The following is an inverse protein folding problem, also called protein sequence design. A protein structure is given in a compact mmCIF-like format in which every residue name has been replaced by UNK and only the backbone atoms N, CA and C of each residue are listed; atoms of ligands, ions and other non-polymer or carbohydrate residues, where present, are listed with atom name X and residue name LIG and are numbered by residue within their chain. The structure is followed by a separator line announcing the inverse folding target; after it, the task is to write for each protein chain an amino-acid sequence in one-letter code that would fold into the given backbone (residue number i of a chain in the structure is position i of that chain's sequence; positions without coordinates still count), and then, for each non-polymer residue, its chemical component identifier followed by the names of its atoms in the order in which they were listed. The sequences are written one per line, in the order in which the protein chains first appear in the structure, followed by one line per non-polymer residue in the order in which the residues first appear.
data_IF_675143610537
#
_entry.id   IF_675143610537
#
_cell.length_a   1.000
_cell.length_b   1.000
_cell.length_c   1.000
_cell.angle_alpha   90.00
_cell.angle_beta   90.00
_cell.angle_gamma   90.00
#
_symmetry.space_group_name_H-M   'P 1'
#
loop_
_entity.id
_entity.type
_entity.pdbx_description
1 polymer ?
#
# COMPACT_ATOMS: atom_id res chain seq x y z
N UNK A 1 49.20 41.02 -5.00
CA UNK A 1 49.36 41.99 -4.12
C UNK A 1 47.71 42.21 -4.02
N UNK A 2 47.55 41.90 -2.61
CA UNK A 2 46.29 42.54 -2.26
C UNK A 2 46.52 43.41 -0.92
N UNK A 3 45.95 45.19 -0.69
CA UNK A 3 46.45 45.54 -0.12
C UNK A 3 45.39 45.22 1.43
N UNK A 4 45.89 45.11 2.42
CA UNK A 4 45.09 45.32 3.68
C UNK A 4 44.37 46.16 3.54
N UNK A 5 43.15 46.50 3.67
CA UNK A 5 42.07 47.48 4.35
C UNK A 5 40.56 46.69 5.06
N UNK A 6 40.41 47.51 5.83
CA UNK A 6 39.42 47.19 6.96
C UNK A 6 37.66 47.39 6.14
N UNK A 7 37.47 46.42 5.45
CA UNK A 7 35.76 46.34 5.37
C UNK A 7 34.63 46.12 6.39
N UNK A 8 33.94 47.23 6.51
CA UNK A 8 32.89 46.76 7.43
C UNK A 8 31.54 46.10 6.75
N UNK A 9 31.96 44.82 6.84
CA UNK A 9 30.19 44.11 6.17
C UNK A 9 28.92 44.32 6.75
N UNK A 10 27.91 45.41 6.91
CA UNK A 10 27.34 44.74 8.00
C UNK A 10 26.42 43.42 7.39
N UNK A 11 26.91 42.34 8.48
CA UNK A 11 25.85 41.38 8.54
C UNK A 11 24.09 41.41 8.65
N UNK A 12 23.45 41.51 7.47
CA UNK A 12 21.88 41.35 7.93
C UNK A 12 21.92 40.15 8.82
N UNK A 13 21.74 40.52 10.21
CA UNK A 13 21.77 39.56 11.25
C UNK A 13 20.39 39.12 11.89
N UNK A 14 19.51 38.74 10.41
CA UNK A 14 18.20 37.92 10.38
C UNK A 14 18.21 37.59 9.13
N UNK A 15 18.36 36.46 8.72
CA UNK A 15 17.53 35.58 7.69
C UNK A 15 16.19 35.59 7.81
N UNK A 16 15.24 36.32 7.42
CA UNK A 16 14.02 36.06 7.98
C UNK A 16 13.57 34.50 7.00
N UNK A 17 13.99 33.62 7.85
CA UNK A 17 13.60 32.31 7.90
C UNK A 17 12.10 32.37 7.61
N UNK A 18 11.34 32.88 6.55
CA UNK A 18 10.14 31.86 6.16
C UNK A 18 10.34 30.70 6.25
N UNK A 19 9.54 30.51 7.36
CA UNK A 19 9.11 28.66 7.51
C UNK A 19 8.42 28.48 6.36
N UNK A 20 8.53 27.86 5.45
CA UNK A 20 7.99 27.59 3.98
C UNK A 20 6.65 26.89 5.37
N UNK A 21 5.44 27.53 4.91
CA UNK A 21 4.24 26.46 5.92
C UNK A 21 3.65 26.12 4.02
N UNK A 22 4.20 24.18 4.20
CA UNK A 22 3.89 23.44 3.71
C UNK A 22 2.03 23.69 3.23
N UNK A 23 2.05 23.95 2.07
CA UNK A 23 0.86 24.21 0.96
C UNK A 23 -0.17 23.40 0.78
N UNK A 24 0.73 21.94 0.74
CA UNK A 24 0.05 20.89 0.39
C UNK A 24 0.40 19.32 1.76
N UNK A 25 -0.80 19.79 2.33
CA UNK A 25 -0.43 18.78 3.78
C UNK A 25 -1.38 17.72 3.64
N UNK A 26 -1.74 16.02 3.08
CA UNK A 26 -2.55 15.20 3.30
C UNK A 26 -3.28 15.02 4.53
N UNK A 27 -4.50 14.81 4.32
CA UNK A 27 -4.80 13.71 5.91
C UNK A 27 -5.19 12.44 5.08
N UNK A 28 -4.42 11.72 5.63
CA UNK A 28 -4.55 10.03 5.36
C UNK A 28 -5.20 8.91 6.44
N UNK A 29 -6.64 8.72 5.74
CA UNK A 29 -7.70 7.60 6.88
C UNK A 29 -7.26 6.27 5.98
N UNK A 30 -7.53 5.09 7.21
CA UNK A 30 -7.39 3.79 6.59
C UNK A 30 -6.53 3.26 7.76
N UNK A 31 -6.45 1.83 7.52
CA UNK A 31 -6.24 0.90 8.90
C UNK A 31 -4.87 0.21 8.48
N UNK A 32 -4.44 0.29 10.50
CA UNK A 32 -2.90 0.33 10.49
C UNK A 32 -2.03 -0.92 10.93
N UNK A 33 -1.43 -1.33 11.38
CA UNK A 33 -0.88 -2.16 12.33
C UNK A 33 -0.92 -1.61 13.38
N UNK A 34 -1.07 -0.92 13.62
CA UNK A 34 -0.84 -0.13 15.03
C UNK A 34 -1.28 1.25 15.34
N UNK A 35 -1.70 1.71 16.21
CA UNK A 35 -2.09 3.18 16.26
C UNK A 35 -1.67 3.87 18.20
N UNK A 36 0.07 3.41 18.25
CA UNK A 36 0.23 3.80 19.69
C UNK A 36 1.72 4.94 19.12
N UNK A 37 1.85 5.80 20.62
CA UNK A 37 2.85 6.96 20.74
C UNK A 37 2.98 6.58 22.34
N UNK A 38 3.81 6.40 23.00
CA UNK A 38 4.58 5.68 23.96
C UNK A 38 3.24 5.82 25.09
N UNK A 39 2.90 4.41 24.96
CA UNK A 39 1.41 4.19 25.77
C UNK A 39 0.40 4.81 25.60
N UNK A 40 0.46 5.55 24.46
CA UNK A 40 -1.02 6.60 24.24
C UNK A 40 -1.58 6.27 23.00
N UNK A 41 -2.77 5.10 22.99
CA UNK A 41 -3.51 5.11 21.51
C UNK A 41 -3.59 6.50 20.76
N UNK A 42 -3.20 6.25 19.22
CA UNK A 42 -3.81 7.04 18.74
C UNK A 42 -5.29 6.95 17.52
N UNK A 43 -5.74 5.56 17.89
CA UNK A 43 -6.58 5.13 17.24
C UNK A 43 -7.73 6.50 17.20
N UNK A 44 -8.33 6.38 16.14
CA UNK A 44 -9.25 7.61 15.54
C UNK A 44 -8.43 8.87 16.13
N UNK A 45 -7.38 9.33 16.06
CA UNK A 45 -6.92 10.68 16.25
C UNK A 45 -5.96 10.94 15.11
N UNK A 46 -6.19 12.45 14.20
CA UNK A 46 -5.02 12.78 13.48
C UNK A 46 -3.92 13.00 14.24
N UNK A 47 -2.67 12.44 13.64
CA UNK A 47 -1.69 12.37 14.04
C UNK A 47 -0.90 12.66 12.85
N UNK A 48 0.44 14.19 13.11
CA UNK A 48 1.28 14.78 11.93
C UNK A 48 2.23 13.51 12.10
N UNK A 49 2.80 13.27 10.74
CA UNK A 49 4.16 12.72 10.38
C UNK A 49 4.81 13.37 9.62
N UNK A 50 5.94 13.18 9.36
CA UNK A 50 6.79 13.92 8.41
C UNK A 50 7.68 13.07 7.90
N UNK A 51 7.67 11.38 7.74
CA UNK A 51 8.47 10.40 6.88
C UNK A 51 7.44 9.31 6.97
N UNK A 52 8.01 8.52 6.57
CA UNK A 52 7.25 6.86 6.17
C UNK A 52 8.21 6.51 7.30
N UNK A 53 9.28 6.52 7.94
CA UNK A 53 10.46 5.89 9.17
C UNK A 53 8.91 6.54 10.94
N UNK A 54 8.68 7.48 10.57
CA UNK A 54 7.73 8.28 11.72
C UNK A 54 6.39 7.61 11.67
N UNK A 55 6.21 6.88 10.48
CA UNK A 55 4.72 6.24 10.15
C UNK A 55 4.71 5.26 10.88
N UNK A 56 6.28 4.25 10.48
CA UNK A 56 6.44 2.75 10.66
C UNK A 56 6.65 2.59 12.38
N UNK A 57 6.80 3.90 12.98
CA UNK A 57 7.10 3.91 14.35
C UNK A 57 5.92 3.60 15.00
N UNK A 58 4.47 4.50 14.45
CA UNK A 58 3.54 4.80 15.54
C UNK A 58 2.09 3.85 14.94
N UNK A 59 2.26 3.49 13.75
CA UNK A 59 1.35 2.77 13.33
C UNK A 59 2.12 1.63 12.04
N UNK A 60 3.05 0.92 12.54
CA UNK A 60 3.78 -0.17 11.95
C UNK A 60 3.94 -0.18 10.75
N UNK A 61 4.01 -1.74 9.78
CA UNK A 61 4.06 -1.68 8.31
C UNK A 61 3.18 -2.43 7.76
N UNK A 62 2.98 -3.08 6.49
CA UNK A 62 2.12 -3.29 5.84
C UNK A 62 1.71 -4.94 6.34
N UNK A 63 0.06 -5.16 5.92
CA UNK A 63 0.11 -6.64 6.70
C UNK A 63 0.81 -7.71 5.56
N UNK A 64 0.78 -8.98 5.97
CA UNK A 64 1.96 -10.00 4.99
C UNK A 64 0.39 -10.47 4.47
N UNK A 65 0.54 -9.92 2.84
CA UNK A 65 -0.69 -10.54 1.91
C UNK A 65 -0.76 -11.82 2.36
N UNK A 66 -1.98 -12.44 2.20
CA UNK A 66 -1.76 -14.05 2.18
C UNK A 66 -2.58 -14.49 0.63
N UNK A 67 -2.37 -15.74 -0.09
CA UNK A 67 -2.44 -15.84 -1.48
C UNK A 67 -2.80 -17.56 -1.20
N UNK A 68 -3.94 -17.76 -1.74
CA UNK A 68 -3.88 -19.30 -1.97
C UNK A 68 -3.49 -19.39 -3.51
N UNK A 69 -3.09 -20.80 -3.19
CA UNK A 69 -2.47 -21.43 -4.83
C UNK A 69 -3.29 -22.85 -5.41
N UNK A 70 -3.20 -22.35 -6.69
CA UNK A 70 -4.57 -23.12 -6.66
C UNK A 70 -3.71 -23.62 -8.42
N UNK A 71 -4.32 -24.70 -9.10
CA UNK A 71 -3.93 -24.87 -10.40
C UNK A 71 -5.39 -25.08 -11.66
N UNK A 72 -4.82 -23.99 -12.86
CA UNK A 72 -6.12 -24.11 -13.74
C UNK A 72 -5.31 -24.07 -15.10
N UNK A 73 -5.86 -25.23 -15.95
CA UNK A 73 -5.12 -26.10 -16.75
C UNK A 73 -3.39 -26.56 -16.90
N UNK A 74 -3.71 -26.88 -16.08
CA UNK A 74 -1.88 -27.37 -15.14
C UNK A 74 -0.83 -26.10 -14.82
N UNK A 75 -1.47 -24.47 -15.21
CA UNK A 75 -0.87 -23.12 -14.45
C UNK A 75 -0.99 -23.29 -12.74
N UNK A 76 -0.30 -22.80 -12.02
CA UNK A 76 0.05 -22.49 -10.64
C UNK A 76 -1.06 -20.97 -11.23
N UNK A 77 -2.04 -20.82 -10.30
CA UNK A 77 -3.02 -19.33 -10.40
C UNK A 77 -2.82 -19.01 -8.87
N UNK A 78 -2.71 -18.06 -8.36
CA UNK A 78 -2.42 -16.97 -7.24
C UNK A 78 -3.64 -16.31 -6.93
N UNK A 79 -4.54 -16.46 -6.04
CA UNK A 79 -5.86 -15.78 -4.95
C UNK A 79 -5.42 -14.90 -4.24
N UNK A 80 -5.40 -13.61 -4.10
CA UNK A 80 -5.78 -12.83 -2.96
C UNK A 80 -7.03 -13.30 -1.76
N UNK A 81 -6.50 -13.91 -0.95
CA UNK A 81 -7.14 -14.25 0.63
C UNK A 81 -7.15 -13.22 1.33
N UNK A 82 -7.86 -13.56 2.40
CA UNK A 82 -8.49 -12.17 3.50
C UNK A 82 -8.58 -10.77 3.03
N UNK A 83 -8.34 -9.47 3.99
CA UNK A 83 -8.65 -8.50 4.21
C UNK A 83 -7.59 -7.62 2.75
N UNK A 84 -8.21 -6.14 1.92
CA UNK A 84 -7.63 -6.16 1.19
C UNK A 84 -7.10 -4.84 1.58
N UNK A 85 -6.89 -4.99 2.68
CA UNK A 85 -5.54 -3.50 3.04
C UNK A 85 -4.42 -2.96 2.27
N UNK A 86 -5.24 -1.97 1.70
CA UNK A 86 -3.95 -1.03 0.87
C UNK A 86 -3.14 -0.02 1.35
N UNK A 87 -3.59 0.68 2.93
CA UNK A 87 -3.08 1.47 3.28
C UNK A 87 -1.69 2.13 3.11
N UNK A 88 -0.98 0.95 3.78
CA UNK A 88 0.59 0.96 3.32
C UNK A 88 1.11 1.62 2.62
N UNK A 89 0.93 0.99 1.46
CA UNK A 89 1.63 0.55 0.22
C UNK A 89 0.96 2.02 -0.40
N UNK A 90 -0.09 2.19 -0.22
CA UNK A 90 -0.88 3.79 -0.48
C UNK A 90 0.07 5.23 0.07
N UNK A 91 0.61 4.68 1.41
CA UNK A 91 1.32 6.10 2.06
C UNK A 91 2.88 5.65 1.33
N UNK A 92 3.42 4.30 1.11
CA UNK A 92 5.18 4.11 0.53
C UNK A 92 4.65 4.93 -1.45
N UNK A 93 3.64 4.92 -1.69
CA UNK A 93 3.19 5.36 -3.11
C UNK A 93 2.97 6.75 -2.94
N UNK A 94 2.81 7.60 -1.72
CA UNK A 94 2.67 8.89 -1.85
C UNK A 94 3.99 9.00 -1.47
N UNK A 95 4.53 8.47 -0.56
CA UNK A 95 6.09 9.35 -0.52
C UNK A 95 7.10 8.94 -1.21
N UNK A 96 6.88 7.83 -1.95
CA UNK A 96 7.46 7.61 -3.26
C UNK A 96 7.16 8.69 -4.54
N UNK A 97 6.32 9.76 -4.77
CA UNK A 97 6.09 10.81 -5.61
C UNK A 97 6.20 12.14 -4.85
N UNK A 98 6.90 12.01 -4.04
CA UNK A 98 7.35 13.55 -3.51
C UNK A 98 6.61 13.76 -2.64
N UNK A 99 6.09 12.91 -1.64
CA UNK A 99 5.50 13.43 -0.29
C UNK A 99 5.69 13.84 0.71
N UNK A 100 5.55 14.58 1.49
CA UNK A 100 6.01 15.29 2.80
C UNK A 100 5.21 15.31 3.84
N UNK A 101 5.14 16.08 5.05
CA UNK A 101 4.61 15.70 6.05
C UNK A 101 2.85 15.13 5.53
N UNK A 102 2.47 15.03 6.46
CA UNK A 102 0.71 14.73 5.98
C UNK A 102 -0.12 14.07 7.52
N UNK A 103 -0.92 14.05 7.87
CA UNK A 103 -1.06 13.46 9.00
C UNK A 103 -2.40 12.28 8.84
N UNK A 104 -2.12 11.26 9.75
CA UNK A 104 -2.83 10.20 9.52
C UNK A 104 -3.53 9.28 10.48
N UNK A 105 -4.88 9.35 9.98
CA UNK A 105 -6.03 8.87 11.26
C UNK A 105 -6.16 6.74 11.02
N UNK A 106 -5.75 6.38 11.82
CA UNK A 106 -6.14 4.91 12.16
C UNK A 106 -7.46 5.18 12.26
N UNK A 107 -8.42 4.22 11.88
CA UNK A 107 -9.46 3.90 12.15
C UNK A 107 -9.85 2.36 12.57
N UNK A 108 -8.75 1.40 12.32
CA UNK A 108 -8.65 -0.09 12.89
C UNK A 108 -7.18 -0.43 12.90
N UNK A 109 -7.11 -1.90 12.84
CA UNK A 109 -6.14 -2.69 12.43
C UNK A 109 -5.82 -4.09 11.71
N UNK A 110 -5.60 -4.53 11.18
CA UNK A 110 -5.56 -5.58 10.34
C UNK A 110 -6.17 -6.87 10.59
N UNK A 111 -7.16 -6.85 12.13
CA UNK A 111 -7.89 -7.88 12.30
C UNK A 111 -9.38 -7.67 12.32
N UNK A 112 -9.46 -6.06 11.76
CA UNK A 112 -10.64 -6.10 11.56
C UNK A 112 -11.49 -6.08 10.12
N UNK A 113 -12.74 -5.62 9.54
CA UNK A 113 -13.17 -6.00 8.21
C UNK A 113 -12.73 -4.35 7.79
N UNK A 114 -12.61 -4.37 6.37
CA UNK A 114 -12.66 -2.67 6.04
C UNK A 114 -14.08 -2.46 5.64
N UNK A 115 -14.81 -1.61 6.20
CA UNK A 115 -15.99 -1.03 6.31
C UNK A 115 -15.93 0.32 6.33
N UNK A 116 -17.32 0.57 5.74
CA UNK A 116 -17.54 1.90 5.73
C UNK A 116 -17.50 2.97 6.98
N UNK A 117 -18.61 2.55 8.31
CA UNK A 117 -18.44 3.42 9.19
C UNK A 117 -16.96 3.62 10.12
N UNK A 118 -16.22 2.88 10.00
CA UNK A 118 -14.79 3.36 11.02
C UNK A 118 -13.93 4.79 9.82
N UNK A 119 -14.06 4.16 8.51
CA UNK A 119 -13.49 4.92 7.70
C UNK A 119 -13.64 6.59 7.68
N UNK A 120 -15.74 6.46 7.54
CA UNK A 120 -16.55 7.84 7.84
C UNK A 120 -16.03 8.33 9.01
N UNK A 121 -15.85 7.79 10.01
CA UNK A 121 -15.48 8.43 11.82
C UNK A 121 -14.56 8.71 11.59
N UNK A 122 -13.19 8.18 10.77
CA UNK A 122 -11.88 8.99 10.89
C UNK A 122 -11.85 10.69 10.41
N UNK A 123 -13.02 11.09 9.47
CA UNK A 123 -13.26 12.21 8.87
C UNK A 123 -12.73 13.40 9.93
N UNK A 124 -14.06 12.96 11.07
CA UNK A 124 -14.93 14.01 12.16
C UNK A 124 -14.02 14.48 12.37
N UNK A 125 -12.58 13.88 13.11
CA UNK A 125 -11.57 14.45 13.87
C UNK A 125 -11.15 15.46 13.22
N UNK A 126 -10.61 15.72 12.02
CA UNK A 126 -9.90 16.18 10.95
C UNK A 126 -10.88 17.91 10.81
N UNK A 127 -11.72 18.21 11.99
CA UNK A 127 -12.75 19.63 11.64
C UNK A 127 -11.84 20.09 12.52
N UNK A 128 -11.11 19.64 14.01
CA UNK A 128 -10.28 20.28 15.07
C UNK A 128 -8.59 20.58 14.08
N UNK A 129 -8.37 19.99 13.18
CA UNK A 129 -6.71 20.36 12.53
C UNK A 129 -6.89 21.35 11.07
N UNK A 130 -6.67 22.46 11.14
CA UNK A 130 -6.23 22.97 10.45
C UNK A 130 -5.50 22.97 9.13
N UNK A 131 -4.67 22.49 9.56
CA UNK A 131 -3.43 21.83 8.49
C UNK A 131 -3.36 21.06 7.75
N UNK A 132 -4.08 20.65 7.46
CA UNK A 132 -4.57 19.69 6.28
C UNK A 132 -5.46 20.02 5.07
N UNK A 133 -5.08 20.50 3.83
CA UNK A 133 -4.80 20.81 2.57
C UNK A 133 -5.74 19.64 1.77
N UNK A 134 -5.55 18.64 1.79
CA UNK A 134 -6.09 17.43 1.05
C UNK A 134 -6.82 16.25 2.41
N UNK A 135 -7.77 16.06 1.84
CA UNK A 135 -8.33 14.17 2.57
C UNK A 135 -7.86 13.31 1.07
N UNK A 136 -7.64 12.67 1.97
CA UNK A 136 -7.54 10.85 0.99
C UNK A 136 -8.03 9.70 1.93
N UNK A 137 -8.86 8.62 1.16
CA UNK A 137 -8.78 7.61 1.57
C UNK A 137 -9.13 6.50 0.99
N UNK A 138 -7.48 5.82 0.45
CA UNK A 138 -7.26 4.93 -0.27
C UNK A 138 -8.24 3.59 -0.34
N UNK A 139 -8.65 3.43 0.82
CA UNK A 139 -9.46 2.11 0.80
C UNK A 139 -10.56 2.52 1.07
N UNK A 140 -10.97 3.66 0.12
CA UNK A 140 -12.40 3.68 -0.05
C UNK A 140 -12.65 2.55 -1.21
N UNK A 141 -11.84 2.73 -2.29
CA UNK A 141 -12.06 1.77 -3.36
C UNK A 141 -12.39 0.26 -3.25
N UNK A 142 -11.91 -0.36 -2.05
CA UNK A 142 -12.49 -1.49 -1.04
C UNK A 142 -13.58 -1.79 -0.45
N UNK A 143 -14.12 -0.58 -0.51
CA UNK A 143 -15.95 -1.20 0.30
C UNK A 143 -16.52 -1.77 -1.38
N UNK A 144 -17.69 -1.93 -0.92
CA UNK A 144 -18.77 -2.05 -2.21
C UNK A 144 -19.11 -0.66 -2.61
N UNK A 145 -19.31 -0.90 -3.45
CA UNK A 145 -19.19 0.05 -4.72
C UNK A 145 -20.30 1.38 -4.13
N UNK A 146 -21.48 0.94 -3.21
CA UNK A 146 -22.45 1.92 -2.69
C UNK A 146 -22.41 2.35 -1.62
N UNK A 147 -21.28 1.78 -0.51
CA UNK A 147 -20.47 2.11 0.43
C UNK A 147 -18.97 3.22 0.12
N UNK A 148 -18.54 2.92 -1.13
CA UNK A 148 -17.39 3.11 -1.46
C UNK A 148 -17.97 5.06 -2.12
N UNK A 149 -19.09 4.84 -3.01
CA UNK A 149 -19.69 6.27 -3.06
C UNK A 149 -19.98 7.15 -2.03
N UNK A 150 -20.88 6.55 -1.20
CA UNK A 150 -21.13 7.23 0.18
C UNK A 150 -20.05 7.89 0.79
N UNK A 151 -18.67 7.06 0.89
CA UNK A 151 -17.82 7.75 1.78
C UNK A 151 -16.89 8.78 1.02
N UNK A 152 -16.79 8.54 -0.42
CA UNK A 152 -16.31 9.63 -1.41
C UNK A 152 -17.14 11.05 -1.17
N UNK A 153 -18.30 10.83 -1.08
CA UNK A 153 -19.67 11.81 -0.90
C UNK A 153 -19.34 12.47 0.58
N UNK A 154 -18.90 11.78 1.34
CA UNK A 154 -18.99 12.23 3.08
C UNK A 154 -17.06 12.88 3.01
N UNK A 155 -16.32 12.63 2.22
CA UNK A 155 -15.26 13.18 1.81
C UNK A 155 -15.59 14.30 1.37
N UNK A 156 -16.29 14.61 0.25
CA UNK A 156 -16.50 15.93 -0.77
C UNK A 156 -17.28 16.76 0.00
N UNK A 157 -18.41 16.35 1.25
CA UNK A 157 -19.14 17.30 1.57
C UNK A 157 -18.19 17.84 3.08
N UNK A 158 -17.38 16.86 3.42
CA UNK A 158 -16.16 17.53 4.81
C UNK A 158 -14.97 18.83 4.03
N UNK A 159 -14.94 18.38 2.61
CA UNK A 159 -14.20 19.25 1.93
C UNK A 159 -14.72 20.87 1.70
N UNK A 160 -15.28 21.08 1.13
CA UNK A 160 -16.28 21.50 1.27
C UNK A 160 -16.44 22.41 2.53
N UNK A 161 -17.67 21.89 2.97
CA UNK A 161 -18.00 22.33 5.03
C UNK A 161 -16.07 23.41 5.36
N UNK A 162 -15.23 22.69 5.36
CA UNK A 162 -14.11 23.29 6.13
C UNK A 162 -13.37 24.66 5.07
N UNK A 163 -13.88 24.21 3.50
CA UNK A 163 -13.21 24.85 2.23
C UNK A 163 -11.78 25.41 2.56
N UNK A 164 -11.19 24.34 2.96
CA UNK A 164 -9.70 24.79 3.28
C UNK A 164 -8.54 23.16 2.49
N UNK A 165 -9.66 22.42 2.28
CA UNK A 165 -9.27 21.14 1.87
C UNK A 165 -9.96 20.60 0.38
N UNK A 166 -8.96 19.72 -0.05
CA UNK A 166 -9.87 18.73 -1.32
C UNK A 166 -9.95 17.75 -1.06
N UNK A 167 -10.67 17.05 -1.71
CA UNK A 167 -10.64 15.34 -1.41
C UNK A 167 -9.98 15.00 -2.68
N UNK A 168 -9.00 13.78 -2.80
CA UNK A 168 -8.08 13.62 -4.10
C UNK A 168 -8.68 11.58 -3.87
N UNK A 169 -9.72 11.63 -5.03
CA UNK A 169 -10.29 10.57 -4.93
C UNK A 169 -10.42 9.44 -6.09
N UNK A 170 -10.19 8.27 -6.01
CA UNK A 170 -10.15 7.20 -7.31
C UNK A 170 -11.32 6.40 -7.59
N UNK A 171 -11.31 6.07 -8.95
CA UNK A 171 -12.38 5.84 -9.89
C UNK A 171 -12.47 3.88 -8.99
N UNK A 172 -13.78 3.58 -8.59
CA UNK A 172 -14.36 2.57 -7.80
C UNK A 172 -14.01 1.53 -9.25
N UNK A 173 -13.61 0.14 -9.16
CA UNK A 173 -13.21 -0.58 -10.11
C UNK A 173 -12.48 0.26 -11.03
N UNK A 174 -11.43 1.22 -11.04
CA UNK A 174 -10.66 1.97 -11.75
C UNK A 174 -9.55 1.11 -12.57
N UNK A 175 -9.59 -0.37 -12.25
CA UNK A 175 -9.06 -1.27 -12.85
C UNK A 175 -9.39 -1.76 -14.69
N UNK A 176 -10.15 -1.41 -14.67
CA UNK A 176 -10.98 -2.14 -15.56
C UNK A 176 -10.90 -0.72 -16.60
N UNK A 177 -10.70 -1.74 -17.58
CA UNK A 177 -10.80 -0.89 -18.80
C UNK A 177 -12.41 -0.05 -19.24
N UNK A 178 -11.66 1.14 -19.89
CA UNK A 178 -13.17 2.08 -20.64
C UNK A 178 -13.93 1.32 -21.68
N UNK A 179 -15.12 1.09 -21.32
CA UNK A 179 -15.99 0.52 -22.06
C UNK A 179 -16.84 1.98 -23.21
N UNK A 180 -16.84 3.30 -22.37
CA UNK A 180 -17.58 3.92 -22.70
C UNK A 180 -18.47 4.06 -23.62
N UNK A 181 -19.31 3.23 -22.77
CA UNK A 181 -21.01 2.92 -23.04
C UNK A 181 -21.98 3.23 -21.24
N UNK A 182 -22.76 3.03 -21.25
CA UNK A 182 -23.32 3.73 -19.60
C UNK A 182 -22.96 2.18 -18.65
N UNK A 183 -22.59 1.33 -18.85
CA UNK A 183 -21.77 0.56 -18.35
C UNK A 183 -20.11 0.70 -17.59
N UNK A 184 -19.88 1.73 -18.17
CA UNK A 184 -17.96 2.46 -17.96
C UNK A 184 -18.29 2.91 -16.90
N UNK A 185 -17.20 2.22 -16.01
CA UNK A 185 -16.54 2.76 -14.65
C UNK A 185 -16.62 4.20 -14.68
N UNK A 186 -16.62 5.16 -15.44
CA UNK A 186 -16.63 6.62 -15.16
C UNK A 186 -18.06 7.09 -15.07
N UNK A 187 -18.77 6.56 -16.30
CA UNK A 187 -20.12 6.99 -16.55
C UNK A 187 -20.55 6.39 -15.02
N UNK A 188 -20.57 5.40 -14.87
CA UNK A 188 -21.31 4.83 -13.11
C UNK A 188 -20.51 5.35 -12.01
N UNK A 189 -19.29 6.52 -12.30
CA UNK A 189 -18.85 6.45 -10.84
C UNK A 189 -19.77 8.44 -10.93
N UNK A 190 -20.16 8.96 -12.28
CA UNK A 190 -19.87 10.27 -12.25
C UNK A 190 -21.98 10.32 -11.95
N UNK A 191 -22.25 8.91 -12.15
CA UNK A 191 -23.68 9.34 -12.00
C UNK A 191 -23.88 8.92 -10.58
N UNK A 192 -23.30 7.78 -10.02
CA UNK A 192 -23.38 7.57 -8.76
C UNK A 192 -22.38 8.11 -7.35
N UNK A 193 -22.22 9.57 -8.05
CA UNK A 193 -21.71 10.66 -6.81
C UNK A 193 -22.73 11.66 -6.79
N UNK A 194 -23.04 12.40 -5.79
CA UNK A 194 -24.01 12.97 -5.56
C UNK A 194 -23.18 14.42 -6.34
N UNK A 195 -24.05 15.53 -6.82
CA UNK A 195 -23.55 17.14 -7.23
C UNK A 195 -23.37 18.05 -6.08
N UNK A 196 -22.89 17.62 -4.65
CA UNK A 196 -22.79 18.45 -3.84
C UNK A 196 -21.17 18.65 -3.84
N UNK A 197 -20.58 19.96 -3.53
CA UNK A 197 -19.10 20.25 -3.37
C UNK A 197 -18.01 19.56 -4.03
N UNK A 198 -18.69 19.49 -5.70
CA UNK A 198 -18.22 18.98 -6.52
C UNK A 198 -16.30 19.72 -6.54
N UNK A 199 -16.51 21.10 -6.71
CA UNK A 199 -15.28 22.08 -6.71
C UNK A 199 -14.33 21.38 -5.70
N UNK A 200 -14.58 20.81 -4.65
CA UNK A 200 -13.24 20.29 -3.53
C UNK A 200 -13.12 19.01 -3.80
N UNK A 201 -13.32 18.65 -5.04
CA UNK A 201 -12.61 17.19 -4.92
C UNK A 201 -11.49 17.38 -6.56
N UNK A 202 -11.39 16.01 -6.93
CA UNK A 202 -10.46 15.38 -8.20
C UNK A 202 -9.98 13.98 -7.92
N UNK A 203 -10.50 13.09 -8.94
CA UNK A 203 -11.34 12.02 -9.31
C UNK A 203 -9.80 11.56 -10.14
N UNK A 204 -9.13 10.74 -10.15
CA UNK A 204 -8.42 9.67 -10.63
C UNK A 204 -8.66 8.23 -11.41
N UNK A 205 -8.08 7.95 -12.57
CA UNK A 205 -8.65 6.94 -13.44
C UNK A 205 -7.10 7.08 -14.41
N UNK A 206 -6.62 5.52 -14.69
CA UNK A 206 -6.79 4.34 -14.17
C UNK A 206 -6.09 4.13 -12.56
N UNK A 207 -5.69 2.87 -11.82
CA UNK A 207 -5.28 1.96 -11.46
C UNK A 207 -3.76 2.08 -12.29
N UNK A 208 -2.57 2.27 -11.07
CA UNK A 208 -1.33 1.92 -12.00
C UNK A 208 -0.83 0.06 -12.04
N UNK A 209 -0.05 0.12 -12.39
CA UNK A 209 0.82 -0.68 -12.34
C UNK A 209 2.18 -0.23 -11.42
N UNK A 210 2.58 -0.47 -10.04
CA UNK A 210 3.49 -0.04 -9.70
C UNK A 210 4.93 -0.39 -9.63
N UNK A 211 6.03 0.27 -8.87
CA UNK A 211 6.83 -0.36 -8.36
C UNK A 211 7.25 -0.45 -6.53
N UNK A 212 6.16 -0.71 -6.23
CA UNK A 212 5.91 -0.68 -4.80
C UNK A 212 6.99 -1.14 -4.00
N UNK A 213 6.12 -2.18 -4.08
CA UNK A 213 6.40 -3.68 -3.55
C UNK A 213 7.51 -4.37 -4.12
N UNK A 214 8.80 -4.66 -4.24
CA UNK A 214 10.26 -5.05 -4.27
C UNK A 214 9.92 -6.43 -4.50
N UNK A 215 10.36 -7.52 -5.10
CA UNK A 215 10.42 -9.04 -5.34
C UNK A 215 11.17 -9.75 -3.93
N UNK A 216 11.76 -8.52 -3.49
CA UNK A 216 12.80 -8.70 -2.06
C UNK A 216 12.07 -9.01 -0.54
N UNK A 217 11.06 -8.44 -0.74
CA UNK A 217 9.97 -8.52 0.22
C UNK A 217 9.13 -9.73 -0.12
N UNK A 218 8.97 -10.65 -0.92
CA UNK A 218 7.84 -11.69 -1.04
C UNK A 218 8.74 -13.04 -0.42
N UNK A 219 8.50 -13.71 -0.32
CA UNK A 219 8.79 -15.41 0.46
C UNK A 219 7.42 -16.17 0.46
N UNK A 220 7.50 -17.27 1.15
CA UNK A 220 6.75 -18.67 1.32
C UNK A 220 5.54 -17.93 2.41
N UNK A 221 5.75 -17.03 3.31
CA UNK A 221 5.17 -16.03 4.33
C UNK A 221 3.74 -15.93 3.62
N UNK A 222 3.88 -15.27 1.91
CA UNK A 222 2.49 -14.61 0.88
C UNK A 222 1.95 -16.00 0.89
N UNK A 223 1.91 -17.11 1.12
CA UNK A 223 1.43 -18.39 0.71
C UNK A 223 0.56 -19.14 1.89
N UNK A 224 -0.55 -19.32 1.60
CA UNK A 224 -1.39 -19.37 2.71
C UNK A 224 -1.09 -21.38 2.88
N UNK A 225 -1.18 -21.33 4.41
CA UNK A 225 -0.92 -23.02 4.84
C UNK A 225 -1.14 -24.18 3.99
N UNK A 226 -2.88 -24.02 3.62
CA UNK A 226 -3.77 -24.68 2.65
C UNK A 226 -2.58 -24.79 0.93
N UNK A 227 -2.42 -23.95 0.80
CA UNK A 227 -1.19 -24.14 -0.36
C UNK A 227 0.42 -24.91 -0.61
N UNK A 228 0.85 -24.96 0.20
CA UNK A 228 1.71 -25.89 0.21
C UNK A 228 1.86 -26.79 0.32
N UNK A 229 0.73 -28.04 0.10
CA UNK A 229 0.65 -29.63 -0.64
C UNK A 229 0.68 -29.23 -1.98
N UNK A 230 0.12 -28.13 -2.50
CA UNK A 230 -0.20 -27.55 -3.77
C UNK A 230 1.15 -27.48 -4.71
N UNK A 231 1.80 -26.29 -3.95
CA UNK A 231 3.31 -26.06 -4.15
C UNK A 231 4.26 -27.34 -4.54
N UNK A 232 4.43 -28.19 -3.34
CA UNK A 232 5.06 -29.16 -2.83
C UNK A 232 4.82 -30.06 -4.66
N UNK A 233 3.42 -30.59 -4.66
CA UNK A 233 2.77 -31.09 -5.87
C UNK A 233 3.65 -30.22 -7.30
N UNK A 234 3.53 -29.11 -7.68
CA UNK A 234 3.75 -28.27 -8.51
C UNK A 234 5.60 -28.56 -8.58
N UNK A 235 6.15 -28.16 -7.59
CA UNK A 235 7.86 -28.18 -7.67
C UNK A 235 8.09 -29.96 -8.27
N UNK A 236 7.42 -30.98 -7.53
CA UNK A 236 7.73 -32.37 -8.03
C UNK A 236 7.60 -32.56 -9.11
N UNK A 237 6.51 -31.92 -9.56
CA UNK A 237 6.01 -32.25 -11.49
C UNK A 237 7.09 -31.45 -12.26
N UNK A 238 7.61 -30.32 -12.12
CA UNK A 238 8.56 -29.16 -12.77
C UNK A 238 9.95 -29.48 -12.54
N UNK A 239 9.97 -30.32 -11.69
CA UNK A 239 11.41 -31.34 -11.33
C UNK A 239 11.24 -32.82 -11.85
N UNK A 240 10.52 -33.36 -11.87
CA UNK A 240 10.21 -34.86 -12.47
C UNK A 240 10.68 -35.40 -11.51
N UNK A 241 10.40 -35.27 -10.18
CA UNK A 241 10.80 -35.78 -8.77
C UNK A 241 9.56 -36.42 -8.20
N UNK A 242 9.89 -38.02 -7.41
CA UNK A 242 8.76 -38.56 -6.87
C UNK A 242 8.48 -37.76 -5.43
N UNK A 243 7.55 -37.66 -4.23
CA UNK A 243 8.33 -37.46 -3.14
C UNK A 243 8.85 -38.19 -2.26
N UNK A 244 9.08 -39.49 -2.89
CA UNK A 244 9.96 -40.55 -1.87
C UNK A 244 11.04 -40.72 -2.89
N UNK A 245 12.64 -41.47 -1.94
CA UNK A 245 13.62 -41.31 -3.34
C UNK A 245 13.04 -42.53 -3.49
N UNK A 246 14.01 -42.38 -4.92
CA UNK A 246 14.21 -43.93 -5.81
C UNK A 246 15.21 -44.85 -6.14
N UNK A 247 15.76 -45.71 -5.73
CA UNK A 247 17.05 -46.46 -5.67
C UNK A 247 17.88 -46.11 -7.00
N UNK A 248 18.86 -45.93 -6.59
CA UNK A 248 19.95 -45.35 -7.82
C UNK A 248 20.32 -43.94 -8.21
N UNK A 249 18.92 -43.13 -7.14
CA UNK A 249 18.99 -41.84 -7.58
C UNK A 249 20.19 -40.19 -7.67
N UNK A 250 19.73 -39.83 -8.40
CA UNK A 250 21.74 -38.83 -8.75
C UNK A 250 21.29 -37.76 -6.79
N UNK A 251 22.47 -37.29 -6.69
CA UNK A 251 22.77 -36.68 -5.45
C UNK A 251 21.78 -35.73 -5.68
N UNK A 252 22.05 -34.54 -6.55
CA UNK A 252 21.21 -33.80 -7.16
C UNK A 252 19.73 -33.36 -6.82
N UNK A 253 19.08 -34.89 -7.85
CA UNK A 253 17.22 -34.72 -7.52
C UNK A 253 17.20 -35.21 -5.79
N UNK A 254 17.76 -35.88 -5.11
CA UNK A 254 17.64 -36.04 -3.61
C UNK A 254 17.87 -34.50 -2.81
N UNK A 255 19.01 -33.92 -2.95
CA UNK A 255 18.53 -32.93 -2.57
C UNK A 255 17.74 -31.65 -2.59
N UNK A 256 17.62 -31.73 -3.96
CA UNK A 256 16.07 -31.11 -4.60
C UNK A 256 14.82 -31.46 -3.94
N UNK A 257 14.51 -32.76 -4.08
CA UNK A 257 13.64 -33.21 -3.07
C UNK A 257 13.54 -32.98 -1.49
N UNK A 258 14.91 -33.38 -0.89
CA UNK A 258 15.22 -32.90 0.78
C UNK A 258 14.37 -31.54 1.03
N UNK A 259 14.63 -30.37 -0.04
CA UNK A 259 14.34 -28.92 -0.13
C UNK A 259 13.16 -28.98 -0.18
N UNK A 260 11.61 -29.33 -1.26
CA UNK A 260 10.75 -29.47 -1.31
C UNK A 260 9.99 -30.15 -0.14
N UNK A 261 10.32 -30.96 0.51
CA UNK A 261 10.15 -31.73 1.78
C UNK A 261 9.81 -31.15 2.79
N UNK A 262 11.17 -29.61 2.92
CA UNK A 262 11.38 -29.28 3.89
C UNK A 262 10.65 -27.77 4.55
N UNK A 263 9.80 -27.61 3.21
CA UNK A 263 8.96 -26.46 2.86
C UNK A 263 7.98 -26.20 4.16
N UNK A 264 7.20 -27.25 4.60
CA UNK A 264 6.26 -27.33 5.69
C UNK A 264 6.98 -27.47 7.30
N UNK A 265 7.78 -27.98 7.32
CA UNK A 265 8.53 -27.55 8.43
C UNK A 265 9.81 -26.53 9.35
N UNK A 266 10.10 -25.86 7.63
CA UNK A 266 10.35 -24.28 7.25
C UNK A 266 9.72 -23.64 7.97
N UNK A 267 8.46 -23.80 7.15
CA UNK A 267 7.43 -22.31 7.39
C UNK A 267 6.89 -22.93 9.14
N UNK A 268 6.78 -23.83 9.65
CA UNK A 268 6.45 -23.94 10.82
C UNK A 268 7.49 -23.65 12.54
N UNK A 269 8.65 -23.39 11.71
CA UNK A 269 9.81 -23.22 12.61
C UNK A 269 10.56 -22.04 12.62
N UNK A 270 10.28 -21.18 11.92
CA UNK A 270 10.49 -19.82 11.57
C UNK A 270 10.31 -18.97 12.32
N UNK A 271 10.91 -18.73 13.80
CA UNK A 271 10.69 -17.52 15.05
C UNK A 271 11.07 -16.43 14.41
N UNK A 272 11.58 -16.57 13.44
CA UNK A 272 12.13 -14.77 13.43
C UNK A 272 12.03 -15.02 11.34
N UNK A 273 11.35 -15.56 10.64
CA UNK A 273 11.26 -15.52 9.47
C UNK A 273 12.39 -15.60 8.39
N UNK A 274 13.98 -15.93 8.66
CA UNK A 274 15.31 -15.52 8.41
C UNK A 274 14.88 -17.74 7.51
N UNK A 275 14.89 -18.45 7.97
CA UNK A 275 15.28 -19.51 7.19
C UNK A 275 14.14 -19.59 6.30
N UNK A 276 12.78 -19.43 6.23
CA UNK A 276 11.96 -19.23 5.08
C UNK A 276 12.50 -18.19 3.90
N UNK A 277 13.24 -17.57 4.49
CA UNK A 277 13.38 -16.24 3.51
C UNK A 277 14.25 -17.24 2.27
N UNK A 278 15.41 -17.65 3.52
CA UNK A 278 16.49 -18.99 2.51
C UNK A 278 15.95 -19.74 1.61
N UNK A 279 14.96 -20.17 2.32
CA UNK A 279 14.25 -20.81 1.36
C UNK A 279 13.98 -20.53 0.28
N UNK A 280 13.07 -19.48 0.22
CA UNK A 280 12.38 -18.75 -0.56
C UNK A 280 13.19 -18.19 -1.88
N UNK A 281 14.61 -17.86 -1.11
CA UNK A 281 15.63 -17.26 -2.38
C UNK A 281 16.27 -18.84 -3.31
N UNK A 282 16.50 -19.45 -2.16
CA UNK A 282 16.95 -20.90 -3.18
C UNK A 282 16.02 -20.88 -4.10
N UNK A 283 14.46 -21.43 -3.67
CA UNK A 283 13.39 -22.15 -4.57
C UNK A 283 13.11 -20.78 -5.83
N UNK A 284 13.68 -19.67 -5.60
CA UNK A 284 13.41 -18.60 -6.85
C UNK A 284 14.65 -18.62 -7.58
N UNK A 285 15.70 -18.62 -7.25
CA UNK A 285 16.72 -19.30 -8.23
C UNK A 285 16.77 -20.80 -8.49
N UNK A 286 16.19 -21.55 -8.50
CA UNK A 286 15.93 -22.95 -8.67
C UNK A 286 15.11 -23.42 -9.75
N UNK A 287 13.61 -23.10 -9.07
CA UNK A 287 12.12 -23.20 -9.44
C UNK A 287 11.80 -21.90 -10.21
N UNK A 288 11.86 -21.92 -11.82
CA UNK A 288 11.03 -20.60 -12.87
C UNK A 288 9.67 -20.65 -12.18
N UNK A 289 8.38 -21.47 -12.05
CA UNK A 289 7.58 -22.11 -11.75
C UNK A 289 7.36 -20.91 -10.24
N UNK A 290 8.37 -21.40 -9.30
CA UNK A 290 8.23 -20.43 -7.83
C UNK A 290 8.61 -18.96 -8.30
N UNK A 291 9.46 -18.87 -9.19
CA UNK A 291 9.98 -17.37 -9.34
C UNK A 291 7.94 -16.85 -9.83
N UNK A 292 7.56 -17.39 -11.00
CA UNK A 292 6.56 -17.18 -11.98
C UNK A 292 5.33 -16.84 -10.80
N UNK A 293 5.14 -17.55 -9.91
CA UNK A 293 4.29 -17.89 -8.73
C UNK A 293 4.41 -16.10 -7.57
N UNK A 294 5.77 -15.88 -7.38
CA UNK A 294 6.15 -14.73 -6.67
C UNK A 294 5.93 -13.64 -7.39
N UNK A 295 6.40 -13.33 -8.57
CA UNK A 295 6.01 -12.44 -9.33
C UNK A 295 4.80 -11.98 -9.85
N UNK A 296 3.56 -13.20 -9.58
CA UNK A 296 2.07 -13.10 -10.02
C UNK A 296 2.14 -12.02 -8.71
N UNK A 297 1.90 -12.89 -7.76
CA UNK A 297 1.62 -11.60 -6.44
C UNK A 297 2.54 -10.93 -6.62
N UNK A 298 3.62 -10.39 -6.64
CA UNK A 298 3.88 -9.11 -7.05
C UNK A 298 3.11 -8.29 -7.97
N UNK A 299 3.06 -8.49 -8.74
CA UNK A 299 1.94 -7.83 -9.73
C UNK A 299 0.86 -7.37 -9.08
N UNK A 300 0.38 -8.22 -9.15
CA UNK A 300 -1.29 -8.00 -7.89
C UNK A 300 -1.27 -6.67 -6.63
N UNK A 301 -0.40 -6.85 -6.00
CA UNK A 301 0.39 -6.35 -4.97
C UNK A 301 0.65 -4.93 -5.27
N UNK A 302 1.64 -4.86 -6.51
CA UNK A 302 1.55 -3.35 -7.13
C UNK A 302 0.56 -2.76 -8.27
N UNK A 303 -0.75 -3.31 -8.05
CA UNK A 303 -1.30 -2.77 -8.59
C UNK A 303 -2.61 -1.68 -7.84
N UNK A 304 -2.23 -0.55 -7.66
CA UNK A 304 -2.31 0.47 -7.46
C UNK A 304 -3.24 1.99 -7.57
N UNK A 305 -4.74 2.31 -6.65
CA UNK A 305 -5.02 3.04 -6.72
C UNK A 305 -4.66 4.46 -7.07
N UNK A 306 -4.56 5.65 -7.77
CA UNK A 306 -3.38 6.68 -7.69
C UNK A 306 -3.97 7.81 -7.05
N UNK A 307 -4.64 7.83 -6.18
CA UNK A 307 -5.12 9.17 -5.91
C UNK A 307 -3.68 9.09 -4.69
N UNK A 308 -3.36 8.69 -3.58
CA UNK A 308 -1.71 8.57 -3.36
C UNK A 308 -0.79 9.45 -3.42
N UNK A 309 -0.28 8.41 -4.75
CA UNK A 309 0.39 9.40 -5.85
C UNK A 309 0.23 10.20 -6.15
N UNK A 310 -0.96 11.20 -6.38
CA UNK A 310 -1.43 12.01 -6.94
C UNK A 310 -1.49 13.60 -5.98
N UNK A 311 -1.85 12.98 -4.64
CA UNK A 311 -1.12 14.11 -3.11
C UNK A 311 0.10 14.01 -3.45
N UNK A 312 0.80 12.80 -3.32
CA UNK A 312 2.65 13.34 -3.35
C UNK A 312 2.96 14.04 -4.18
N UNK A 313 2.41 13.85 -5.94
CA UNK A 313 2.67 14.77 -6.81
C UNK A 313 2.55 16.61 -6.63
N UNK A 314 0.89 16.63 -5.88
CA UNK A 314 0.01 17.57 -5.43
C UNK A 314 1.08 18.68 -4.41
N UNK A 315 1.75 17.80 -3.19
CA UNK A 315 3.00 18.06 -2.44
C UNK A 315 4.06 18.59 -2.79
N UNK A 316 4.67 17.71 -3.67
CA UNK A 316 5.96 18.06 -4.38
C UNK A 316 5.83 19.24 -5.72
N UNK A 317 4.36 19.35 -6.30
CA UNK A 317 4.22 20.75 -7.22
C UNK A 317 4.52 22.00 -6.07
N UNK A 318 3.34 22.03 -5.37
CA UNK A 318 2.88 23.55 -4.30
C UNK A 318 4.75 23.56 -4.01
N UNK A 319 5.42 22.76 -3.26
CA UNK A 319 6.54 22.91 -2.71
C UNK A 319 7.77 23.60 -3.33
N UNK A 320 7.74 23.19 -4.95
CA UNK A 320 8.68 23.92 -5.88
C UNK A 320 8.26 25.16 -6.60
N UNK A 321 6.87 25.00 -6.86
CA UNK A 321 6.37 26.06 -7.69
C UNK A 321 5.10 26.92 -6.86
N UNK A 322 4.66 26.58 -6.23
CA UNK A 322 3.68 27.36 -5.43
C UNK A 322 2.42 26.88 -6.11
#
# INVERSE_FOLDING_TARGET
MKTPGVYIVEKDAFPNSVVEVATAVPAFIGYTERAENVHKSLLNKPFRITSLVEYIQYFGEGPVPQYELSQSDNEPVVTATGQPYIFYNALRFFFQNGGGPCYIISVGNYTDEISLQPLQKGIKPLEKEQEPTMLVIPEAVKLQQADCYTLQENMLDHCGEMESRVAILDIYQGYLPRTNDDEDVITAFRDGISTNHLSYGATYYPWLHTTIVSPQELDLNNLSSGSIETLQGILYKEFNISPSANEGEDPRTGQIRDLINSIPSVMEDDQHGHKVKELSLTLTAISPTFSNIMLDIQKDLNFLPPASAMAGVYTMVDNNRG
#
